data_IF_509700987034
#
_entry.id   IF_509700987034
#
_cell.length_a   1.000
_cell.length_b   1.000
_cell.length_c   1.000
_cell.angle_alpha   90.00
_cell.angle_beta   90.00
_cell.angle_gamma   90.00
#
_symmetry.space_group_name_H-M   'P 1'
#
loop_
_entity.id
_entity.type
_entity.pdbx_description
1 polymer ?
#
# COMPACT_ATOMS: atom_id res chain seq x y z
N UNK A 1 7.27 9.23 5.93
CA UNK A 1 6.34 8.31 6.12
C UNK A 1 6.88 7.04 5.55
N UNK A 2 6.98 5.87 5.67
CA UNK A 2 7.90 4.47 6.07
C UNK A 2 8.15 4.08 4.17
N UNK A 3 8.92 3.17 4.13
CA UNK A 3 9.74 3.29 2.79
C UNK A 3 8.60 2.77 1.83
N UNK A 4 7.42 2.45 1.99
CA UNK A 4 6.37 2.27 0.86
C UNK A 4 4.96 3.21 1.33
N UNK A 5 5.34 4.30 1.76
CA UNK A 5 4.13 5.24 1.35
C UNK A 5 2.78 4.92 0.85
N UNK A 6 2.22 4.75 2.04
CA UNK A 6 0.44 4.18 1.76
C UNK A 6 0.36 3.20 0.56
N UNK A 7 0.97 3.15 -0.23
CA UNK A 7 0.90 1.66 -1.45
C UNK A 7 1.01 0.49 -0.90
N UNK A 8 0.63 0.29 0.37
CA UNK A 8 0.87 -1.32 1.05
C UNK A 8 -0.02 -1.77 0.70
N UNK A 9 -1.41 -2.06 0.46
CA UNK A 9 -1.99 -2.24 -0.28
C UNK A 9 -2.25 -2.71 -1.67
N UNK A 10 -1.31 -1.95 -2.52
CA UNK A 10 -1.54 -2.24 -3.91
C UNK A 10 -0.56 -3.28 -3.68
N UNK A 11 0.82 -3.07 -3.18
CA UNK A 11 1.86 -4.06 -3.40
C UNK A 11 1.44 -5.30 -2.67
N UNK A 12 0.70 -5.41 -1.55
CA UNK A 12 -0.10 -6.91 -1.26
C UNK A 12 -0.74 -7.41 -2.15
N UNK A 13 -1.35 -6.88 -3.01
CA UNK A 13 -2.34 -7.06 -3.77
C UNK A 13 -1.87 -7.67 -5.23
N UNK A 14 -0.32 -6.54 -5.75
CA UNK A 14 0.50 -6.91 -6.61
C UNK A 14 1.67 -8.21 -6.56
N UNK A 15 2.07 -8.33 -5.43
CA UNK A 15 2.55 -9.40 -5.30
C UNK A 15 1.71 -10.61 -5.16
N UNK A 16 0.59 -10.62 -4.41
CA UNK A 16 -0.35 -12.14 -4.32
C UNK A 16 -0.33 -11.96 -5.64
N UNK A 17 -1.08 -11.33 -6.73
CA UNK A 17 -1.54 -11.46 -8.20
C UNK A 17 -0.49 -12.15 -8.95
N UNK A 18 1.14 -11.70 -8.60
CA UNK A 18 2.15 -12.43 -9.14
C UNK A 18 2.56 -13.07 -8.81
N UNK A 19 2.28 -13.72 -7.94
CA UNK A 19 2.31 -15.38 -7.23
C UNK A 19 1.83 -15.98 -7.83
N UNK A 20 0.32 -16.04 -8.12
CA UNK A 20 -0.80 -16.37 -8.74
C UNK A 20 -0.45 -16.89 -10.06
N UNK A 21 0.07 -15.94 -10.69
CA UNK A 21 0.38 -15.51 -11.98
C UNK A 21 1.97 -16.83 -12.36
N UNK A 22 2.59 -16.99 -11.37
CA UNK A 22 3.89 -17.57 -11.82
C UNK A 22 3.48 -19.28 -11.55
N UNK A 23 2.77 -19.87 -10.22
CA UNK A 23 1.91 -20.79 -10.38
C UNK A 23 1.14 -21.21 -10.81
N UNK A 24 0.81 -20.35 -12.34
CA UNK A 24 -0.33 -21.30 -12.82
C UNK A 24 0.08 -22.14 -13.90
N UNK A 25 1.31 -22.00 -14.48
CA UNK A 25 2.01 -22.79 -15.39
C UNK A 25 2.58 -24.06 -14.36
N UNK A 26 2.69 -24.32 -12.86
CA UNK A 26 2.95 -25.21 -12.23
C UNK A 26 1.77 -26.22 -12.00
N UNK A 27 0.46 -25.76 -12.27
CA UNK A 27 -0.65 -26.43 -11.55
C UNK A 27 -1.60 -27.15 -13.09
N UNK A 28 -1.17 -26.72 -14.17
CA UNK A 28 -1.75 -26.72 -15.32
C UNK A 28 -1.77 -28.26 -15.91
N UNK A 29 -0.90 -29.06 -15.59
CA UNK A 29 -0.76 -30.27 -15.72
C UNK A 29 -1.40 -31.15 -14.89
N UNK A 30 -1.90 -31.04 -14.01
CA UNK A 30 -1.83 -30.89 -12.49
C UNK A 30 -3.31 -31.95 -12.68
N UNK A 31 -4.64 -30.99 -13.49
CA UNK A 31 -5.82 -30.97 -13.48
C UNK A 31 -6.52 -29.58 -14.10
N UNK A 32 -7.46 -30.33 -15.50
CA UNK A 32 -8.38 -29.16 -16.38
C UNK A 32 -9.28 -28.12 -15.17
N UNK A 33 -9.73 -28.67 -13.91
CA UNK A 33 -10.28 -27.65 -12.68
C UNK A 33 -9.40 -26.67 -12.39
N UNK A 34 -8.12 -27.04 -12.48
CA UNK A 34 -7.61 -25.75 -11.80
C UNK A 34 -6.92 -24.91 -12.34
N UNK A 35 -6.86 -25.38 -14.28
CA UNK A 35 -6.85 -24.04 -15.00
C UNK A 35 -8.12 -23.07 -15.15
N UNK A 36 -9.56 -23.51 -14.81
CA UNK A 36 -10.42 -22.83 -14.80
C UNK A 36 -10.09 -21.55 -13.49
N UNK A 37 -9.91 -22.25 -12.84
CA UNK A 37 -9.44 -21.47 -11.69
C UNK A 37 -8.89 -20.42 -11.71
N UNK A 38 -7.13 -20.62 -12.62
CA UNK A 38 -6.47 -19.83 -12.83
C UNK A 38 -6.96 -18.49 -13.61
N UNK A 39 -7.56 -19.14 -14.67
CA UNK A 39 -8.31 -18.34 -16.08
C UNK A 39 -9.59 -16.83 -15.13
N UNK A 40 -9.73 -17.49 -14.45
CA UNK A 40 -10.75 -16.62 -13.65
C UNK A 40 -9.63 -15.92 -12.07
N UNK A 41 -9.29 -16.54 -11.60
CA UNK A 41 -8.34 -15.68 -10.23
C UNK A 41 -6.93 -14.75 -11.16
N UNK A 42 -6.94 -14.89 -11.62
CA UNK A 42 -5.43 -14.43 -12.43
C UNK A 42 -5.74 -12.63 -12.66
N UNK A 43 -7.27 -12.50 -13.52
CA UNK A 43 -7.25 -11.18 -13.67
C UNK A 43 -7.71 -10.67 -12.82
N UNK A 44 -8.84 -11.28 -12.27
CA UNK A 44 -9.36 -10.89 -10.83
C UNK A 44 -8.80 -10.31 -9.92
N UNK A 45 -7.89 -10.79 -9.79
CA UNK A 45 -6.60 -10.08 -8.76
C UNK A 45 -5.95 -8.97 -9.34
N UNK A 46 -5.63 -9.90 -10.86
CA UNK A 46 -4.68 -7.89 -11.35
C UNK A 46 -5.67 -7.09 -11.56
N UNK A 47 -6.98 -7.25 -11.38
CA UNK A 47 -8.25 -5.94 -11.59
C UNK A 47 -8.05 -5.59 -10.22
N UNK A 48 -7.97 -6.16 -9.13
CA UNK A 48 -8.31 -5.68 -7.75
C UNK A 48 -7.41 -4.83 -7.55
N UNK A 49 -5.77 -5.34 -8.09
CA UNK A 49 -4.43 -4.45 -7.87
C UNK A 49 -4.82 -3.33 -8.42
N UNK A 50 -5.36 -3.18 -9.63
CA UNK A 50 -5.50 -1.74 -10.36
C UNK A 50 -6.60 -0.64 -9.49
N UNK A 51 -7.55 -1.31 -9.06
CA UNK A 51 -8.76 -0.70 -8.17
C UNK A 51 -7.87 -0.18 -7.11
N UNK A 52 -7.26 -1.43 -6.18
CA UNK A 52 -6.54 -0.99 -4.92
C UNK A 52 -5.57 0.39 -5.48
N UNK A 53 -4.52 0.16 -6.13
CA UNK A 53 -3.63 1.61 -6.80
C UNK A 53 -4.71 2.71 -7.32
N UNK A 54 -5.71 2.83 -7.74
CA UNK A 54 -6.62 3.99 -8.42
C UNK A 54 -7.08 4.72 -6.60
N UNK A 55 -7.39 3.68 -6.06
CA UNK A 55 -8.42 4.36 -4.27
C UNK A 55 -7.00 5.10 -4.10
N UNK A 56 -5.63 4.60 -3.45
CA UNK A 56 -4.59 4.97 -3.04
C UNK A 56 -4.26 6.62 -3.60
N UNK A 57 -4.16 6.58 -5.10
CA UNK A 57 -4.28 7.96 -5.47
C UNK A 57 -5.22 8.71 -4.94
N UNK A 58 -6.19 8.59 -5.19
CA UNK A 58 -7.51 9.56 -4.81
C UNK A 58 -7.35 9.77 -3.35
N UNK A 59 -6.77 9.01 -2.69
CA UNK A 59 -6.34 9.21 -1.07
C UNK A 59 -5.99 10.26 -0.81
N UNK A 60 -4.64 10.10 -1.59
CA UNK A 60 -3.87 10.81 -1.52
C UNK A 60 -3.77 12.50 -2.23
N UNK A 61 -4.96 12.47 -2.75
CA UNK A 61 -5.33 13.41 -3.83
C UNK A 61 -6.09 14.39 -2.48
N UNK A 62 -6.87 13.76 -2.47
CA UNK A 62 -8.25 14.55 -1.08
C UNK A 62 -7.19 14.61 0.04
N UNK A 63 -6.50 14.26 0.92
CA UNK A 63 -5.80 14.62 1.63
C UNK A 63 -4.75 15.61 1.07
N UNK A 64 -4.44 16.21 0.20
CA UNK A 64 -3.14 16.85 -0.29
C UNK A 64 -4.66 18.55 -0.77
N UNK A 65 -5.59 18.36 -0.41
CA UNK A 65 -6.49 19.85 -0.84
C UNK A 65 -6.74 20.44 0.76
N UNK A 66 -6.87 19.57 2.01
CA UNK A 66 -7.16 19.42 2.87
C UNK A 66 -5.85 19.25 3.91
N UNK A 67 -5.14 20.36 4.35
CA UNK A 67 -4.12 19.80 5.44
C UNK A 67 -3.75 21.55 5.54
N UNK A 68 -4.37 22.19 6.91
CA UNK A 68 -3.45 23.12 7.17
C UNK A 68 -2.06 22.61 7.88
N UNK A 69 -1.15 23.89 7.37
CA UNK A 69 0.76 23.30 6.90
C UNK A 69 1.16 22.36 8.53
N UNK A 70 0.99 21.38 8.82
CA UNK A 70 1.81 20.08 9.28
C UNK A 70 3.17 19.76 8.42
N UNK A 71 4.21 20.60 8.47
CA UNK A 71 5.80 20.28 8.22
C UNK A 71 5.85 19.77 9.84
N UNK A 72 5.43 18.29 9.88
CA UNK A 72 6.27 18.02 10.77
C UNK A 72 7.81 17.33 9.85
N UNK A 73 8.06 18.11 9.34
CA UNK A 73 9.97 17.93 9.67
C UNK A 73 10.67 17.62 10.70
N UNK A 74 10.37 16.47 11.29
CA UNK A 74 11.61 16.59 12.36
C UNK A 74 12.85 17.35 12.36
N UNK A 75 12.74 18.13 12.75
CA UNK A 75 14.31 19.01 13.25
C UNK A 75 14.51 18.34 14.84
N UNK A 76 15.43 18.07 14.61
CA UNK A 76 16.11 17.28 16.26
C UNK A 76 16.45 18.39 17.33
N UNK A 77 14.97 18.87 17.82
CA UNK A 77 15.56 19.00 19.22
C UNK A 77 14.64 18.54 20.39
N UNK A 78 15.37 17.79 21.22
CA UNK A 78 14.57 17.23 22.31
C UNK A 78 14.23 18.69 23.08
N UNK A 79 13.05 18.69 23.41
CA UNK A 79 12.27 19.68 24.27
C UNK A 79 12.50 18.58 25.82
N UNK A 80 13.19 19.10 26.43
CA UNK A 80 13.10 19.18 28.08
C UNK A 80 12.13 19.79 28.60
N UNK A 81 11.07 18.94 29.07
CA UNK A 81 10.15 19.98 29.83
C UNK A 81 10.03 20.06 30.83
N UNK A 82 10.91 21.23 31.59
CA UNK A 82 11.14 21.72 33.04
C UNK A 82 9.41 21.56 33.61
N UNK A 83 9.01 20.95 34.69
CA UNK A 83 7.55 21.24 35.47
C UNK A 83 7.11 22.43 35.77
N UNK A 84 7.82 23.80 35.55
CA UNK A 84 7.41 25.21 35.61
C UNK A 84 7.16 25.71 34.35
N UNK A 85 6.67 24.94 33.16
CA UNK A 85 6.02 25.60 32.06
C UNK A 85 6.96 26.28 31.01
N UNK A 86 8.05 26.89 31.19
CA UNK A 86 8.75 27.76 30.07
C UNK A 86 9.75 26.70 29.39
N UNK A 87 9.38 26.68 27.85
CA UNK A 87 10.46 26.22 26.73
C UNK A 87 11.47 26.80 26.73
N UNK A 88 12.55 26.05 27.31
CA UNK A 88 13.88 27.24 27.13
C UNK A 88 14.62 27.14 25.92
N UNK A 89 14.85 27.43 24.65
CA UNK A 89 15.16 27.55 23.11
C UNK A 89 16.62 27.36 23.37
#
# INVERSE_FOLDING_TARGET
MGLVYNHLATLVCGVFASVLTLLWPMFLELSPVYDLVFILAVPITWFLTAVCFVSQISTDYMHSDHKPKKSTKKSAKKIVYTADGIISE
#
